data_IF_662854953745
#
_entry.id   IF_662854953745
#
_cell.length_a   1.000
_cell.length_b   1.000
_cell.length_c   1.000
_cell.angle_alpha   90.00
_cell.angle_beta   90.00
_cell.angle_gamma   90.00
#
_symmetry.space_group_name_H-M   'P 1'
#
loop_
_entity.id
_entity.type
_entity.pdbx_description
1 polymer ?
#
# COMPACT_ATOMS: atom_id res chain seq x y z
N UNK A 1 -4.32 -14.00 4.76
CA UNK A 1 -4.95 -13.70 3.91
C UNK A 1 -4.31 -12.93 3.14
N UNK A 2 -4.34 -13.53 1.31
CA UNK A 2 -2.90 -13.00 0.75
C UNK A 2 -3.64 -12.47 -1.11
N UNK A 3 -5.12 -13.04 -1.08
CA UNK A 3 -5.47 -13.08 -2.49
C UNK A 3 -6.56 -12.34 -2.61
N UNK A 4 -7.16 -11.53 -2.53
CA UNK A 4 -7.86 -10.03 -3.05
C UNK A 4 -7.34 -9.39 -4.24
N UNK A 5 -7.52 -9.71 -5.28
CA UNK A 5 -7.58 -9.29 -6.61
C UNK A 5 -8.13 -7.82 -6.86
N UNK A 6 -9.12 -7.68 -5.77
CA UNK A 6 -10.37 -6.66 -6.02
C UNK A 6 -10.68 -5.82 -4.73
N UNK A 7 -10.47 -4.74 -4.48
CA UNK A 7 -11.24 -4.24 -3.24
C UNK A 7 -12.17 -4.54 -2.95
N UNK A 8 -12.57 -5.27 -1.04
CA UNK A 8 -14.04 -6.10 -1.22
C UNK A 8 -14.89 -5.10 -0.46
N UNK A 9 -14.75 -3.70 -1.02
CA UNK A 9 -15.93 -2.45 -0.32
C UNK A 9 -16.78 -2.44 -1.62
N UNK A 10 -15.56 -2.24 -2.65
CA UNK A 10 -16.28 -1.75 -3.69
C UNK A 10 -16.51 -3.02 -5.15
N UNK A 11 -15.53 -3.99 -4.80
CA UNK A 11 -15.63 -5.32 -5.98
C UNK A 11 -15.05 -4.21 -7.38
N UNK A 12 -14.57 -3.21 -7.68
CA UNK A 12 -14.17 -2.99 -8.80
C UNK A 12 -12.73 -2.44 -8.84
N UNK A 13 -11.93 -2.29 -8.27
CA UNK A 13 -10.52 -1.53 -8.12
C UNK A 13 -9.87 -2.56 -7.46
N UNK A 14 -9.02 -2.55 -7.99
CA UNK A 14 -7.52 -3.65 -7.11
C UNK A 14 -7.14 -2.74 -5.81
N UNK A 15 -6.54 -3.22 -4.58
CA UNK A 15 -6.42 -2.88 -3.39
C UNK A 15 -4.78 -2.29 -4.12
N UNK A 16 -4.89 -1.20 -3.17
CA UNK A 16 -3.83 -0.05 -3.66
C UNK A 16 -2.87 0.35 -2.44
N UNK A 17 -4.08 0.24 -1.07
CA UNK A 17 -3.25 0.38 -0.10
C UNK A 17 -3.64 -0.58 1.04
N UNK A 18 -2.50 -0.79 2.23
CA UNK A 18 -2.24 -1.16 3.16
C UNK A 18 -2.51 -0.93 4.42
N UNK A 19 -3.96 -1.13 5.02
CA UNK A 19 -3.45 -0.13 6.58
C UNK A 19 -3.10 -0.98 7.76
N UNK A 20 -2.78 -0.80 8.86
CA UNK A 20 -1.54 -1.27 9.93
C UNK A 20 -2.10 -2.22 10.12
N UNK A 21 -3.25 -3.00 10.54
CA UNK A 21 -3.68 -4.24 10.48
C UNK A 21 -3.75 -5.36 9.68
N UNK A 22 -3.15 -5.04 8.45
CA UNK A 22 -2.42 -5.62 6.98
C UNK A 22 -4.01 -5.49 6.42
N UNK A 23 -4.98 -5.59 6.53
CA UNK A 23 -5.99 -5.57 5.31
C UNK A 23 -5.75 -4.52 4.10
N UNK A 24 -5.74 -4.18 3.01
CA UNK A 24 -5.87 -4.39 1.77
C UNK A 24 -7.70 -3.97 1.31
N UNK A 25 -7.00 -2.48 0.80
CA UNK A 25 -8.23 -1.96 -0.27
C UNK A 25 -7.77 -1.06 -1.00
N UNK A 26 -8.77 -0.80 -1.50
CA UNK A 26 -8.58 0.64 -2.61
C UNK A 26 -8.89 1.92 -2.04
N UNK A 27 -7.79 2.87 -2.42
CA UNK A 27 -7.18 3.96 -1.73
C UNK A 27 -8.92 5.54 -1.61
N UNK A 28 -9.66 5.07 -3.01
CA UNK A 28 -10.85 5.99 -2.93
C UNK A 28 -11.68 5.15 -1.60
N UNK A 29 -11.94 3.77 -1.60
CA UNK A 29 -12.41 3.54 -1.16
C UNK A 29 -12.66 3.78 0.52
N UNK A 30 -10.98 3.79 1.06
CA UNK A 30 -10.27 3.83 2.88
C UNK A 30 -10.88 5.59 2.62
N UNK A 31 -10.62 6.53 1.71
CA UNK A 31 -10.56 8.03 2.17
C UNK A 31 -12.23 8.12 2.13
N UNK A 32 -13.10 7.23 1.35
CA UNK A 32 -13.89 8.13 1.91
C UNK A 32 -15.00 6.94 3.02
N UNK A 33 -14.12 6.01 3.51
CA UNK A 33 -14.49 6.11 4.70
C UNK A 33 -14.12 6.33 6.07
N UNK A 34 -12.32 6.99 5.96
CA UNK A 34 -12.19 8.12 6.58
C UNK A 34 -12.85 9.33 7.00
N UNK A 35 -13.41 9.62 5.58
CA UNK A 35 -14.08 11.46 5.78
C UNK A 35 -15.54 10.95 6.26
N UNK A 36 -16.46 9.57 6.30
CA UNK A 36 -17.43 9.31 7.11
C UNK A 36 -16.63 9.59 8.80
N UNK A 37 -15.81 10.17 9.11
CA UNK A 37 -15.13 10.03 10.42
C UNK A 37 -15.20 8.07 10.99
N UNK A 38 -14.90 7.40 10.19
CA UNK A 38 -14.66 5.88 10.30
C UNK A 38 -13.59 5.55 10.77
N UNK A 39 -12.85 5.83 11.92
CA UNK A 39 -11.68 5.30 12.75
C UNK A 39 -11.13 3.75 13.15
N UNK A 40 -11.85 3.06 12.19
CA UNK A 40 -11.58 1.58 12.23
C UNK A 40 -11.74 0.80 11.08
N UNK A 41 -10.15 -0.17 11.14
CA UNK A 41 -10.66 -0.97 9.51
C UNK A 41 -12.17 -1.88 9.27
N UNK A 42 -12.05 -1.74 8.16
CA UNK A 42 -13.87 -2.26 7.86
C UNK A 42 -14.17 -3.87 8.49
N UNK A 43 -12.67 -4.30 8.25
CA UNK A 43 -12.67 -6.19 8.10
C UNK A 43 -13.12 -6.81 9.87
N UNK A 44 -11.70 -5.45 10.48
CA UNK A 44 -11.70 -6.09 11.98
C UNK A 44 -11.61 -5.38 13.00
N UNK A 45 -11.86 -3.94 12.69
CA UNK A 45 -12.35 -3.22 13.56
C UNK A 45 -10.67 -2.33 14.25
N UNK A 46 -9.73 -2.82 13.82
CA UNK A 46 -8.40 -2.04 15.05
C UNK A 46 -8.56 -0.56 13.79
N UNK A 47 -8.19 0.32 15.60
CA UNK A 47 -8.42 1.54 15.13
C UNK A 47 -7.22 2.21 13.98
N UNK A 48 -7.74 3.33 13.72
CA UNK A 48 -6.92 3.78 12.15
C UNK A 48 -7.19 5.33 12.31
N UNK A 49 -5.82 6.40 12.07
CA UNK A 49 -5.90 7.52 11.56
C UNK A 49 -6.79 7.75 11.12
N UNK A 50 -6.92 9.13 11.52
CA UNK A 50 -7.73 9.70 10.02
C UNK A 50 -6.77 10.82 9.01
N UNK A 51 -5.60 10.89 9.90
CA UNK A 51 -5.12 11.97 8.76
C UNK A 51 -4.49 11.30 7.94
N UNK A 52 -4.62 10.10 7.41
CA UNK A 52 -3.68 9.38 6.39
C UNK A 52 -2.40 8.95 6.75
N UNK A 53 -1.81 9.56 7.96
CA UNK A 53 -0.40 8.80 8.49
C UNK A 53 -0.34 7.03 8.43
N UNK A 54 -1.34 6.03 8.59
CA UNK A 54 -1.39 5.03 8.80
C UNK A 54 -1.75 4.04 7.22
N UNK A 55 -1.61 5.17 6.42
CA UNK A 55 -1.89 3.98 4.88
C UNK A 55 -0.74 3.66 4.54
N UNK A 56 -0.23 2.38 3.99
CA UNK A 56 0.88 2.73 2.73
C UNK A 56 0.68 2.43 1.66
N UNK A 57 1.36 2.82 0.78
CA UNK A 57 0.80 2.56 -1.21
C UNK A 57 1.33 1.30 -1.37
N UNK A 58 0.75 0.42 -1.94
CA UNK A 58 1.15 -0.63 -2.55
C UNK A 58 1.96 -0.49 -4.18
N UNK A 59 3.27 -0.90 -4.20
CA UNK A 59 4.08 0.03 -5.32
C UNK A 59 3.71 -1.00 -6.46
N UNK A 60 3.35 -0.23 -7.70
CA UNK A 60 3.63 -1.56 -9.14
C UNK A 60 4.30 -2.45 -9.01
N UNK A 61 3.61 -3.22 -9.94
CA UNK A 61 4.85 -4.24 -9.68
C UNK A 61 5.96 -3.52 -10.91
N UNK A 62 7.56 -3.93 -10.35
CA UNK A 62 8.60 -4.10 -11.34
C UNK A 62 8.78 -4.17 -12.12
N UNK A 63 8.78 -4.03 -12.98
CA UNK A 63 8.97 -5.08 -14.12
C UNK A 63 10.41 -5.65 -14.32
N UNK A 64 10.59 -7.12 -15.15
CA UNK A 64 12.18 -8.07 -14.74
C UNK A 64 12.79 -7.26 -15.11
N UNK A 65 13.63 -6.94 -14.35
CA UNK A 65 15.05 -6.68 -14.83
C UNK A 65 15.69 -5.26 -14.40
N UNK A 66 14.53 -4.13 -13.86
CA UNK A 66 14.71 -2.72 -13.84
C UNK A 66 14.65 -2.85 -11.99
N UNK A 67 14.47 -3.73 -11.32
CA UNK A 67 14.92 -4.10 -9.72
C UNK A 67 16.56 -4.59 -9.99
N UNK A 68 16.71 -5.01 -10.39
CA UNK A 68 18.06 -5.35 -10.80
C UNK A 68 18.70 -4.14 -11.10
N UNK A 69 18.64 -3.46 -12.13
CA UNK A 69 19.46 -2.49 -12.71
C UNK A 69 19.62 -1.47 -11.48
N UNK A 70 18.80 -0.99 -10.75
CA UNK A 70 18.25 0.03 -9.26
C UNK A 70 19.61 -0.66 -8.81
N UNK A 71 19.30 -1.69 -8.13
CA UNK A 71 20.34 -2.49 -7.42
C UNK A 71 21.97 -2.82 -7.70
N UNK A 72 21.97 -2.74 -8.76
CA UNK A 72 23.03 -2.22 -9.41
C UNK A 72 23.86 -0.96 -9.38
N UNK A 73 22.96 0.27 -9.75
CA UNK A 73 23.04 1.73 -9.73
C UNK A 73 23.74 1.89 -8.03
N UNK A 74 22.83 1.08 -7.26
CA UNK A 74 23.14 1.36 -5.77
C UNK A 74 24.62 0.85 -5.16
N UNK A 75 24.93 -0.41 -5.39
CA UNK A 75 26.18 -0.50 -5.38
C UNK A 75 27.71 0.00 -5.93
N UNK A 76 27.40 0.85 -6.80
CA UNK A 76 28.50 1.33 -7.42
C UNK A 76 28.77 2.78 -7.24
N UNK A 77 27.95 3.48 -6.19
CA UNK A 77 28.45 4.51 -5.27
C UNK A 77 29.52 4.19 -4.31
N UNK A 78 29.33 3.07 -3.83
CA UNK A 78 30.54 3.26 -3.35
C UNK A 78 31.90 2.84 -3.24
N UNK A 79 32.47 2.72 -4.87
CA UNK A 79 33.57 2.58 -5.33
C UNK A 79 34.03 3.87 -5.96
N UNK A 80 33.48 4.94 -5.57
CA UNK A 80 33.56 6.59 -5.96
C UNK A 80 33.68 7.31 -4.66
N UNK A 81 34.56 6.66 -3.37
CA UNK A 81 35.12 7.32 -2.04
C UNK A 81 35.93 6.65 -1.82
N UNK A 82 37.32 6.31 -2.47
CA UNK A 82 38.77 6.13 -2.27
C UNK A 82 39.68 6.75 -3.63
#
# INVERSE_FOLDING_TARGET
ALTATECIICMERKPDVVLPCAHTFCSLCIEQWKSMKKGWCPLCRNPLQLDGSDAWVIPDVIEDGELRNYLFSLTKLDESKS
#
